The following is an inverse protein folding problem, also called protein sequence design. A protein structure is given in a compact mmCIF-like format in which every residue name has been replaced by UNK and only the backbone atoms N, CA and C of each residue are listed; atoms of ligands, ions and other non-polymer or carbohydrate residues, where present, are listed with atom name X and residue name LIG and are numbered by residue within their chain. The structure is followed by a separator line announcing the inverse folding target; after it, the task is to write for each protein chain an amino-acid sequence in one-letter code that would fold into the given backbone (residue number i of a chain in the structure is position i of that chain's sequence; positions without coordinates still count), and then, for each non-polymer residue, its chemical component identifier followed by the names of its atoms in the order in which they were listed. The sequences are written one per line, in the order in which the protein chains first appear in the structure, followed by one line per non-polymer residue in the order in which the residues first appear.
data_IF_508807735747
#
_entry.id   IF_508807735747
#
_cell.length_a   1.000
_cell.length_b   1.000
_cell.length_c   1.000
_cell.angle_alpha   90.00
_cell.angle_beta   90.00
_cell.angle_gamma   90.00
#
_symmetry.space_group_name_H-M   'P 1'
#
loop_
_entity.id
_entity.type
_entity.pdbx_description
1 polymer ?
#
# COMPACT_ATOMS: atom_id res chain seq x y z
N UNK A 1 1.12 -42.81 -24.26
CA UNK A 1 1.96 -41.82 -24.41
C UNK A 1 3.18 -42.40 -23.42
N UNK A 2 3.66 -42.96 -23.53
CA UNK A 2 4.75 -43.46 -22.95
C UNK A 2 5.92 -42.97 -22.69
N UNK A 3 6.00 -41.74 -21.42
CA UNK A 3 7.50 -41.18 -21.22
C UNK A 3 8.78 -42.79 -21.07
N UNK A 4 9.89 -42.25 -21.77
CA UNK A 4 10.98 -42.82 -21.23
C UNK A 4 11.24 -42.93 -20.07
N UNK A 5 11.63 -44.62 -19.31
CA UNK A 5 12.08 -44.69 -17.92
C UNK A 5 13.06 -43.72 -17.47
N UNK A 6 14.04 -43.57 -18.65
CA UNK A 6 14.98 -42.70 -18.23
C UNK A 6 14.76 -40.76 -17.82
N UNK A 7 12.98 -40.31 -17.68
CA UNK A 7 12.72 -39.59 -17.38
C UNK A 7 12.55 -39.52 -15.73
N UNK A 8 11.99 -40.59 -15.37
CA UNK A 8 11.83 -41.21 -13.95
C UNK A 8 12.79 -41.31 -13.10
N UNK A 9 13.85 -41.95 -13.67
CA UNK A 9 14.69 -42.02 -12.67
C UNK A 9 15.62 -40.87 -12.71
N UNK A 10 15.64 -40.04 -13.57
CA UNK A 10 15.82 -38.08 -13.55
C UNK A 10 15.49 -37.53 -12.90
N UNK A 11 14.03 -37.23 -12.81
CA UNK A 11 13.62 -36.72 -11.45
C UNK A 11 13.97 -37.85 -9.88
N UNK A 12 13.59 -38.82 -9.77
CA UNK A 12 14.15 -39.27 -8.84
C UNK A 12 15.60 -39.15 -8.54
N UNK A 13 16.36 -39.21 -9.27
CA UNK A 13 17.99 -38.59 -9.03
C UNK A 13 18.30 -37.52 -8.30
N UNK A 14 17.80 -36.73 -9.30
CA UNK A 14 17.95 -34.93 -8.59
C UNK A 14 17.38 -34.33 -8.11
N UNK A 15 15.84 -34.89 -7.20
CA UNK A 15 14.63 -34.92 -6.45
C UNK A 15 14.68 -35.21 -5.26
N UNK A 16 15.00 -36.78 -5.77
CA UNK A 16 14.44 -37.76 -4.80
C UNK A 16 13.30 -38.50 -4.30
N UNK A 17 12.16 -38.00 -5.40
CA UNK A 17 11.37 -37.82 -5.93
C UNK A 17 10.20 -38.78 -7.12
N UNK A 18 9.37 -39.23 -6.88
CA UNK A 18 8.29 -40.09 -7.96
C UNK A 18 7.96 -38.92 -9.03
N UNK A 19 8.25 -38.97 -10.35
CA UNK A 19 7.78 -37.62 -11.32
C UNK A 19 6.14 -37.74 -11.02
N UNK A 20 5.44 -38.77 -10.67
CA UNK A 20 3.60 -38.72 -10.16
C UNK A 20 3.90 -37.83 -9.21
N UNK A 21 4.28 -38.02 -8.13
CA UNK A 21 4.32 -36.92 -7.07
C UNK A 21 5.29 -35.56 -7.38
N UNK A 22 5.64 -35.65 -7.96
CA UNK A 22 5.72 -34.26 -8.61
C UNK A 22 5.18 -33.28 -9.43
N UNK A 23 4.55 -34.25 -10.62
CA UNK A 23 3.44 -33.92 -11.38
C UNK A 23 1.84 -33.34 -10.93
N UNK A 24 1.33 -34.29 -9.73
CA UNK A 24 0.54 -33.86 -8.97
C UNK A 24 0.55 -32.63 -8.00
N UNK A 25 2.04 -32.51 -7.43
CA UNK A 25 2.51 -31.11 -6.86
C UNK A 25 2.66 -29.73 -7.63
N UNK A 26 3.25 -30.04 -8.70
CA UNK A 26 3.23 -29.01 -9.76
C UNK A 26 1.51 -28.85 -10.31
N UNK A 27 0.45 -29.71 -10.44
CA UNK A 27 -0.71 -29.41 -11.06
C UNK A 27 -1.29 -28.93 -9.33
N UNK A 28 -1.24 -29.10 -8.23
CA UNK A 28 -1.65 -28.21 -6.92
C UNK A 28 -0.97 -26.74 -7.29
N UNK A 29 0.16 -26.58 -7.79
CA UNK A 29 0.50 -25.66 -7.37
C UNK A 29 -0.24 -24.73 -8.91
N UNK A 30 -0.48 -25.05 -9.74
CA UNK A 30 -1.15 -24.61 -11.04
C UNK A 30 -2.87 -24.46 -10.36
N UNK A 31 -3.40 -25.19 -10.18
CA UNK A 31 -5.15 -24.59 -8.96
C UNK A 31 -5.06 -24.22 -8.11
N UNK A 32 -3.97 -23.88 -6.96
CA UNK A 32 -3.98 -23.28 -6.03
C UNK A 32 -3.86 -22.04 -5.78
N UNK A 33 -4.08 -21.39 -7.26
CA UNK A 33 -3.99 -19.74 -7.43
C UNK A 33 -3.21 -19.06 -6.52
N UNK A 34 -2.36 -19.28 -6.45
CA UNK A 34 -0.90 -18.92 -5.34
C UNK A 34 -0.18 -17.20 -6.01
N UNK A 35 -0.35 -16.83 -6.68
CA UNK A 35 -0.25 -15.91 -8.00
C UNK A 35 -1.42 -14.76 -7.44
N UNK A 36 -2.44 -15.00 -7.50
CA UNK A 36 -3.80 -14.03 -7.06
C UNK A 36 -4.12 -13.56 -6.12
N UNK A 37 -3.73 -14.86 -4.98
CA UNK A 37 -4.18 -14.78 -3.68
C UNK A 37 -3.01 -13.58 -3.26
N UNK A 38 -1.49 -13.86 -3.45
CA UNK A 38 -0.93 -12.65 -3.04
C UNK A 38 -1.08 -11.44 -3.21
N UNK A 39 -1.62 -11.49 -4.90
CA UNK A 39 -1.92 -10.30 -5.31
C UNK A 39 -3.43 -9.26 -4.71
N UNK A 40 -3.89 -10.48 -4.52
CA UNK A 40 -5.66 -10.08 -3.74
C UNK A 40 -5.20 -9.59 -2.55
N UNK A 41 -4.43 -9.93 -1.68
CA UNK A 41 -3.75 -9.76 -0.36
C UNK A 41 -3.31 -7.99 -0.15
N UNK A 42 -2.02 -8.50 -1.28
CA UNK A 42 -1.25 -6.89 -1.50
C UNK A 42 -2.31 -5.98 -1.87
N UNK A 43 -3.29 -6.10 -2.48
CA UNK A 43 -4.50 -5.18 -3.31
C UNK A 43 -5.61 -4.79 -1.70
N UNK A 44 -6.17 -6.43 -0.98
CA UNK A 44 -6.57 -5.69 0.08
C UNK A 44 -6.02 -4.73 1.47
N UNK A 45 -4.55 -5.25 1.60
CA UNK A 45 -4.22 -4.64 2.45
C UNK A 45 -3.47 -3.14 1.93
N UNK A 46 -3.08 -2.63 0.75
CA UNK A 46 -3.35 -1.21 0.15
C UNK A 46 -4.54 -0.82 0.59
N UNK A 47 -5.67 -1.38 0.06
CA UNK A 47 -7.15 -0.38 0.16
C UNK A 47 -7.43 -0.21 2.00
N UNK A 48 -6.60 -0.87 2.68
CA UNK A 48 -7.20 -0.77 4.18
C UNK A 48 -6.01 0.77 4.36
N UNK A 49 -4.72 0.51 3.93
CA UNK A 49 -3.93 1.21 4.55
C UNK A 49 -4.58 2.67 4.05
N UNK A 50 -5.10 2.86 2.79
CA UNK A 50 -5.29 4.00 2.37
C UNK A 50 -6.62 4.53 2.92
N UNK A 51 -7.61 3.99 3.64
CA UNK A 51 -8.89 3.59 4.02
C UNK A 51 -8.49 4.29 5.13
N UNK A 52 -7.79 3.38 6.28
CA UNK A 52 -7.14 3.98 7.12
C UNK A 52 -6.66 5.61 7.47
N UNK A 53 -5.33 5.62 6.59
CA UNK A 53 -5.03 6.94 6.38
C UNK A 53 -6.00 8.35 6.26
N UNK A 54 -6.52 8.06 5.35
CA UNK A 54 -7.66 8.98 5.17
C UNK A 54 -8.94 9.26 5.98
N UNK A 55 -9.24 8.23 6.87
CA UNK A 55 -9.97 8.15 8.38
C UNK A 55 -9.05 9.48 9.20
N UNK A 56 -7.68 8.84 10.08
CA UNK A 56 -7.44 9.59 10.74
C UNK A 56 -6.69 11.26 10.28
N UNK A 57 -7.18 11.11 9.06
CA UNK A 57 -6.86 12.43 8.50
C UNK A 57 -8.21 13.08 8.62
N UNK A 58 -9.39 12.60 8.17
CA UNK A 58 -10.38 13.23 8.18
C UNK A 58 -10.91 13.55 9.55
N UNK A 59 -10.48 12.76 10.63
CA UNK A 59 -10.68 13.63 11.93
C UNK A 59 -10.19 14.33 12.38
N UNK A 60 -9.15 14.59 12.46
CA UNK A 60 -8.63 15.96 12.45
C UNK A 60 -8.74 16.99 11.71
N UNK A 61 -9.29 17.12 10.71
CA UNK A 61 -10.09 17.91 9.87
C UNK A 61 -10.96 18.15 9.86
N UNK A 62 -12.05 17.98 10.71
CA UNK A 62 -13.25 18.15 11.08
C UNK A 62 -13.66 19.82 11.10
N UNK A 63 -14.49 20.33 9.99
CA UNK A 63 -15.20 19.71 9.35
C UNK A 63 -14.94 19.78 7.93
N UNK A 64 -14.22 19.45 7.46
CA UNK A 64 -13.86 19.34 6.25
C UNK A 64 -13.16 18.09 5.95
N UNK A 65 -13.94 17.51 5.06
CA UNK A 65 -13.58 16.25 4.09
C UNK A 65 -12.71 15.97 2.85
N UNK A 66 -11.89 15.12 3.34
CA UNK A 66 -10.79 14.96 2.25
C UNK A 66 -11.28 13.70 1.46
N UNK A 67 -11.15 14.11 -0.04
CA UNK A 67 -11.96 12.59 -0.85
C UNK A 67 -10.86 11.76 -1.20
N UNK A 68 -9.15 12.36 -1.02
CA UNK A 68 -8.37 11.98 -1.64
C UNK A 68 -6.97 12.69 -1.15
N UNK A 69 -5.83 11.55 -0.85
CA UNK A 69 -4.85 11.87 -0.40
C UNK A 69 -3.66 12.25 -1.41
N UNK A 70 -2.88 13.21 -1.36
CA UNK A 70 -2.31 13.81 -2.45
C UNK A 70 -0.79 13.95 -2.15
N UNK A 71 -0.32 12.62 -2.25
CA UNK A 71 1.16 12.59 -1.13
C UNK A 71 2.59 13.45 -2.14
N UNK A 72 2.05 13.60 -3.37
CA UNK A 72 3.45 14.71 -3.73
C UNK A 72 3.43 16.08 -3.73
N UNK A 73 2.35 16.35 -3.02
CA UNK A 73 2.09 17.91 -2.65
C UNK A 73 1.63 18.25 -1.36
N UNK A 74 1.58 17.26 -0.36
CA UNK A 74 1.34 16.53 0.51
C UNK A 74 1.72 17.75 1.91
N UNK A 75 2.77 18.80 1.72
CA UNK A 75 3.13 19.98 2.79
C UNK A 75 2.35 20.56 1.72
N UNK A 76 2.21 21.02 0.61
CA UNK A 76 1.71 22.33 0.33
C UNK A 76 -0.45 22.00 0.10
N UNK A 77 -0.53 21.21 -0.03
CA UNK A 77 -2.16 20.79 0.16
C UNK A 77 -2.35 20.67 1.48
N UNK A 78 -1.49 19.82 2.57
CA UNK A 78 -2.11 19.04 3.83
C UNK A 78 -1.62 20.16 5.13
N UNK A 79 -0.23 20.22 4.74
CA UNK A 79 0.30 20.84 6.17
C UNK A 79 0.54 22.95 5.72
N UNK A 80 0.64 22.92 4.99
CA UNK A 80 0.42 24.48 4.93
C UNK A 80 -1.19 24.59 4.69
N UNK A 81 -2.11 24.14 4.84
CA UNK A 81 -3.56 24.49 4.80
C UNK A 81 -4.06 24.27 6.07
N UNK A 82 -4.02 22.79 7.06
CA UNK A 82 -4.49 22.47 7.77
C UNK A 82 -3.48 22.40 9.08
N UNK A 83 -2.50 22.78 9.08
CA UNK A 83 -1.40 22.51 9.91
C UNK A 83 -1.32 21.12 10.51
N UNK A 84 -1.65 20.21 9.78
CA UNK A 84 -0.85 18.95 9.86
C UNK A 84 -0.22 18.06 9.39
N UNK A 85 0.89 17.71 10.36
CA UNK A 85 2.07 16.87 9.79
C UNK A 85 1.80 15.36 10.24
N UNK A 86 2.74 14.85 9.49
CA UNK A 86 2.86 13.56 10.06
C UNK A 86 4.02 13.15 10.76
N UNK A 87 3.89 12.13 11.82
CA UNK A 87 4.84 11.75 12.70
C UNK A 87 4.89 10.06 12.62
N UNK A 88 6.12 10.12 13.04
CA UNK A 88 6.42 8.01 13.10
C UNK A 88 5.65 7.23 12.03
N UNK A 89 6.13 8.15 10.92
CA UNK A 89 5.85 7.76 9.89
C UNK A 89 6.76 6.05 9.60
N UNK A 90 5.91 4.81 9.72
CA UNK A 90 6.93 3.40 9.89
C UNK A 90 7.63 3.07 8.18
N UNK A 91 7.63 3.65 7.66
CA UNK A 91 8.58 3.72 6.12
C UNK A 91 9.44 4.73 6.11
N UNK A 92 11.04 4.57 5.64
CA UNK A 92 11.95 5.63 5.38
C UNK A 92 11.61 6.45 4.77
N UNK A 93 9.88 6.46 3.74
CA UNK A 93 10.29 7.26 2.83
C UNK A 93 8.56 7.54 2.93
N UNK A 94 8.05 8.66 2.83
CA UNK A 94 6.38 9.08 2.57
C UNK A 94 6.26 9.18 1.16
N UNK A 95 5.08 8.08 0.88
CA UNK A 95 4.94 7.78 -0.50
C UNK A 95 3.59 7.12 0.03
N UNK A 96 2.43 6.54 -1.31
CA UNK A 96 1.56 5.98 -1.19
C UNK A 96 1.35 4.50 -1.44
N UNK A 97 0.30 4.09 -0.27
CA UNK A 97 0.89 2.58 0.25
C UNK A 97 0.97 1.92 -1.54
N UNK A 98 0.10 2.40 -2.65
CA UNK A 98 0.52 1.70 -3.72
C UNK A 98 2.03 1.46 -4.10
N UNK A 99 3.09 2.19 -3.92
CA UNK A 99 3.95 2.15 -4.19
C UNK A 99 5.06 1.08 -2.90
N UNK A 100 4.70 0.95 -1.87
CA UNK A 100 5.22 0.14 -0.82
C UNK A 100 5.23 -1.50 -1.37
N UNK A 101 6.19 -2.24 -0.92
CA UNK A 101 6.74 -3.49 -0.11
C UNK A 101 5.28 -3.78 0.51
N UNK A 102 5.02 -5.34 0.17
CA UNK A 102 4.53 -6.24 1.25
C UNK A 102 4.93 -5.81 2.94
N UNK A 103 6.01 -6.08 2.99
CA UNK A 103 6.47 -5.59 3.84
C UNK A 103 6.28 -4.43 4.98
N UNK A 104 6.56 -3.31 4.40
CA UNK A 104 6.05 -2.15 4.61
C UNK A 104 4.77 -2.14 4.79
N UNK A 105 3.62 -2.54 3.73
CA UNK A 105 2.50 -2.44 4.12
C UNK A 105 2.07 -2.82 5.22
N UNK A 106 2.70 -3.99 5.22
CA UNK A 106 2.31 -5.06 6.77
C UNK A 106 2.25 -4.25 7.79
N UNK A 107 3.36 -3.19 7.74
CA UNK A 107 4.19 -2.53 9.20
C UNK A 107 3.26 -1.30 9.15
N UNK A 108 3.19 -0.86 8.10
CA UNK A 108 1.69 0.67 8.08
C UNK A 108 0.37 0.14 8.15
N UNK A 109 0.08 -1.01 8.29
CA UNK A 109 -1.16 -1.33 8.51
C UNK A 109 -0.89 -1.64 10.07
N UNK A 110 -0.02 -2.40 10.70
CA UNK A 110 -0.01 -2.35 12.15
C UNK A 110 0.06 -1.40 13.00
N UNK A 111 0.49 -0.16 12.68
CA UNK A 111 0.48 0.97 13.29
C UNK A 111 -0.56 1.57 12.92
N UNK A 112 -1.10 2.06 11.64
CA UNK A 112 -2.46 2.36 11.40
C UNK A 112 -3.54 1.49 12.39
N UNK A 113 -3.52 0.41 12.92
CA UNK A 113 -4.46 -0.25 13.83
C UNK A 113 -4.49 -0.46 15.02
N UNK A 114 -2.73 -0.35 15.68
CA UNK A 114 -2.64 -0.46 17.04
C UNK A 114 -1.11 0.63 17.58
N UNK A 115 -0.80 1.68 16.50
CA UNK A 115 0.19 2.33 16.81
C UNK A 115 -0.31 3.71 17.13
N UNK A 116 0.56 4.82 17.51
CA UNK A 116 0.58 6.16 17.20
C UNK A 116 -0.33 6.40 16.93
N UNK A 117 -1.11 7.49 16.51
CA UNK A 117 -1.49 8.57 15.14
C UNK A 117 -0.58 9.29 14.49
N UNK A 118 -0.54 8.68 13.22
CA UNK A 118 0.78 9.12 12.47
C UNK A 118 0.32 10.68 12.01
N UNK A 119 -0.80 11.10 12.19
CA UNK A 119 -1.27 12.31 11.96
C UNK A 119 -0.88 13.35 13.17
N UNK A 120 -0.52 14.74 13.29
CA UNK A 120 -0.73 15.51 14.66
C UNK A 120 -0.73 17.01 14.06
N UNK A 121 -2.09 17.18 14.52
CA UNK A 121 -2.24 18.69 14.53
C UNK A 121 -1.34 19.68 15.23
N UNK A 122 -0.68 20.62 14.42
CA UNK A 122 -0.26 21.48 15.00
C UNK A 122 -0.83 22.91 15.51
N UNK A 123 -0.69 23.35 16.91
CA UNK A 123 -1.56 24.65 17.06
C UNK A 123 -0.65 25.74 16.63
N UNK A 124 -1.68 26.72 16.33
CA UNK A 124 -1.09 27.59 15.78
C UNK A 124 -0.06 28.64 16.72
N UNK A 125 0.41 28.10 17.67
CA UNK A 125 1.59 28.82 18.09
C UNK A 125 2.88 27.70 18.20
N UNK A 126 2.54 26.33 17.86
CA UNK A 126 3.61 25.61 17.46
C UNK A 126 3.65 26.06 15.70
N UNK A 127 2.90 26.63 15.30
CA UNK A 127 2.89 26.65 13.95
C UNK A 127 3.86 27.61 13.62
N UNK A 128 4.04 28.79 14.36
CA UNK A 128 5.07 29.67 14.24
C UNK A 128 6.70 29.46 14.65
N UNK A 129 6.55 28.89 15.59
CA UNK A 129 7.49 28.34 16.12
C UNK A 129 8.36 27.25 15.01
N UNK A 130 7.67 26.49 14.09
CA UNK A 130 8.27 25.37 13.43
C UNK A 130 9.06 26.26 12.36
N UNK A 131 10.37 26.13 11.57
CA UNK A 131 11.07 26.05 10.48
C UNK A 131 10.49 25.10 9.64
N UNK A 132 9.53 25.80 8.53
CA UNK A 132 8.90 25.33 7.51
C UNK A 132 9.97 24.90 6.70
N UNK A 133 10.81 25.82 6.34
CA UNK A 133 11.78 25.43 5.20
C UNK A 133 12.61 24.14 6.03
N UNK A 134 12.98 23.78 6.98
CA UNK A 134 13.13 22.63 7.59
C UNK A 134 12.31 21.45 7.08
N UNK A 135 11.15 21.64 7.73
CA UNK A 135 9.93 20.81 7.12
C UNK A 135 9.87 20.15 5.62
N UNK A 136 9.78 21.40 4.98
CA UNK A 136 10.09 21.32 3.61
C UNK A 136 11.19 20.50 3.09
N UNK A 137 12.52 20.64 3.66
CA UNK A 137 13.43 20.09 3.26
C UNK A 137 13.24 18.68 3.35
N UNK A 138 12.87 18.08 4.57
CA UNK A 138 12.63 16.89 4.77
C UNK A 138 11.62 16.18 4.44
N UNK A 139 10.75 16.77 3.64
CA UNK A 139 9.80 16.07 2.08
C UNK A 139 10.68 16.31 0.93
N UNK A 140 11.39 17.23 0.60
CA UNK A 140 11.77 16.61 -0.87
C UNK A 140 12.97 16.40 -0.91
N UNK A 141 13.95 15.74 0.43
CA UNK A 141 15.03 14.77 0.92
C UNK A 141 14.18 13.23 0.37
N UNK A 142 13.11 13.10 0.14
CA UNK A 142 12.61 11.46 -0.03
C UNK A 142 12.30 11.13 -1.21
N UNK A 143 12.52 12.16 -2.26
CA UNK A 143 12.27 12.09 -3.39
C UNK A 143 13.27 11.78 -3.90
N UNK A 144 13.16 10.18 -5.23
CA UNK A 144 14.83 9.40 -5.25
C UNK A 144 14.75 10.41 -6.61
N UNK A 145 14.98 10.85 -7.17
CA UNK A 145 15.56 11.38 -8.39
C UNK A 145 17.17 12.08 -8.56
N UNK A 146 17.85 10.87 -8.34
CA UNK A 146 19.17 10.71 -8.52
C UNK A 146 19.97 9.30 -8.72
N UNK A 147 20.39 9.15 -9.52
CA UNK A 147 21.06 8.21 -9.98
C UNK A 147 22.64 8.00 -9.37
N UNK A 148 22.16 7.12 -8.42
CA UNK A 148 23.94 6.88 -7.51
C UNK A 148 25.18 6.81 -8.60
N UNK A 149 26.61 7.77 -8.67
CA UNK A 149 27.52 7.05 -9.16
C UNK A 149 28.20 6.24 -8.09
N UNK A 150 28.13 5.08 -8.49
CA UNK A 150 29.18 4.05 -7.94
C UNK A 150 30.74 4.35 -7.68
N UNK A 151 31.05 5.43 -6.96
CA UNK A 151 32.08 5.53 -5.72
C UNK A 151 32.72 4.17 -5.29
N UNK A 152 33.17 3.45 -5.76
CA UNK A 152 33.96 2.49 -4.92
C UNK A 152 34.83 2.11 -4.33
N UNK A 153 34.46 2.67 -2.82
CA UNK A 153 35.56 2.66 -1.93
C UNK A 153 36.14 1.05 -1.52
N UNK A 154 36.81 0.45 -2.14
CA UNK A 154 38.13 -0.73 -1.30
C UNK A 154 38.32 -0.73 -0.21
N UNK A 155 37.37 -1.06 0.81
CA UNK A 155 37.82 -1.09 2.31
C UNK A 155 38.12 -2.88 2.76
N UNK A 156 39.83 -2.77 2.53
CA UNK A 156 40.37 -3.54 3.19
C UNK A 156 39.96 -4.20 4.19
N UNK A 157 39.71 -5.49 4.07
CA UNK A 157 39.33 -6.58 5.52
C UNK A 157 41.07 -6.99 6.35
N UNK A 158 41.22 -7.14 7.61
CA UNK A 158 41.88 -7.50 7.94
C UNK A 158 41.94 -9.17 8.44
N UNK A 159 42.83 -9.89 8.06
CA UNK A 159 42.79 -11.57 8.12
C UNK A 159 42.95 -11.75 10.19
N UNK A 160 42.16 -12.28 10.44
CA UNK A 160 41.85 -13.11 11.92
C UNK A 160 43.19 -14.61 11.75
N UNK A 161 44.25 -14.83 12.04
CA UNK A 161 44.81 -15.81 12.62
C UNK A 161 44.19 -16.67 13.05
N UNK A 162 44.68 -18.00 13.33
CA UNK A 162 44.67 -19.14 13.70
C UNK A 162 44.87 -19.30 15.35
N UNK A 163 44.09 -19.86 16.21
CA UNK A 163 44.93 -20.37 17.66
C UNK A 163 43.91 -21.59 18.11
N UNK A 164 44.14 -22.87 18.56
CA UNK A 164 44.15 -23.97 19.61
C UNK A 164 43.47 -23.75 20.49
N UNK A 165 42.91 -24.80 20.85
CA UNK A 165 42.80 -26.15 21.93
C UNK A 165 42.80 -25.46 23.28
N UNK A 166 41.80 -25.43 23.86
CA UNK A 166 41.66 -26.55 25.26
C UNK A 166 40.63 -26.53 25.90
N UNK A 167 40.31 -28.14 26.54
CA UNK A 167 39.37 -28.85 27.24
C UNK A 167 39.37 -27.93 28.83
N UNK A 168 38.01 -28.47 29.71
CA UNK A 168 37.70 -28.79 30.70
C UNK A 168 36.34 -29.19 30.59
N UNK A 169 35.31 -30.11 30.97
CA UNK A 169 35.37 -30.65 32.03
C UNK A 169 33.67 -30.51 32.98
N UNK A 170 33.29 -31.61 33.24
CA UNK A 170 32.22 -31.68 33.96
C UNK A 170 32.26 -31.08 35.60
N UNK A 171 30.70 -30.28 36.11
CA UNK A 171 30.27 -30.28 37.31
C UNK A 171 29.22 -29.99 37.57
N UNK A 172 28.34 -30.29 38.08
CA UNK A 172 27.11 -31.18 38.72
C UNK A 172 26.97 -29.94 39.50
N UNK A 173 25.50 -29.21 39.50
CA UNK A 173 24.77 -28.89 40.57
C UNK A 173 24.77 -27.56 41.51
N UNK A 174 24.13 -26.41 41.74
CA UNK A 174 23.83 -26.28 42.73
C UNK A 174 22.26 -24.99 42.73
N UNK A 175 21.32 -25.85 43.55
CA UNK A 175 20.06 -25.51 44.39
C UNK A 175 20.35 -22.94 44.55
N UNK A 176 18.94 -22.40 44.25
CA UNK A 176 18.94 -21.59 44.76
C UNK A 176 18.13 -21.24 45.30
N UNK A 177 17.04 -21.60 45.92
CA UNK A 177 15.83 -21.44 46.98
C UNK A 177 15.94 -19.43 47.22
N UNK A 178 15.36 -18.90 46.78
CA UNK A 178 14.61 -17.86 47.30
C UNK A 178 13.93 -17.12 47.59
N UNK A 179 13.28 -17.80 48.53
CA UNK A 179 11.72 -16.98 48.92
C UNK A 179 12.13 -15.46 49.91
N UNK A 180 11.05 -14.54 49.51
CA UNK A 180 10.79 -13.54 50.45
C UNK A 180 10.03 -12.68 49.95
N UNK A 181 8.64 -12.73 50.91
CA UNK A 181 7.84 -12.04 51.22
C UNK A 181 7.21 -11.44 50.70
N UNK A 182 5.92 -11.32 50.66
CA UNK A 182 4.50 -9.92 50.69
C UNK A 182 4.75 -8.99 51.74
N UNK A 183 3.69 -7.62 51.43
CA UNK A 183 2.95 -7.80 52.58
C UNK A 183 1.49 -7.23 51.88
N UNK A 184 0.27 -7.26 52.90
CA UNK A 184 -0.85 -7.08 52.61
C UNK A 184 -1.04 -5.61 53.19
N UNK A 185 -2.17 -5.00 52.75
CA UNK A 185 -3.24 -4.33 53.18
C UNK A 185 -3.31 -3.14 53.31
N UNK A 186 -4.75 -2.43 53.28
CA UNK A 186 -5.01 -1.13 53.13
C UNK A 186 -6.19 -0.75 52.24
N UNK A 187 -7.33 -1.56 53.01
CA UNK A 187 -8.73 -0.68 52.49
C UNK A 187 -9.42 0.98 52.68
N UNK A 188 -10.07 1.52 51.59
CA UNK A 188 -11.15 2.35 52.32
C UNK A 188 -11.98 2.36 51.22
N UNK A 189 -13.61 2.05 50.92
CA UNK A 189 -14.65 2.40 50.35
C UNK A 189 -15.19 3.83 51.33
N UNK A 190 -16.03 4.79 50.55
CA UNK A 190 -16.90 4.64 50.75
C UNK A 190 -17.99 5.19 49.44
N UNK A 191 -19.06 4.33 48.98
CA UNK A 191 -20.26 5.78 49.08
C UNK A 191 -20.67 6.23 47.18
N UNK A 192 -21.46 5.64 46.44
CA UNK A 192 -22.67 5.63 46.59
C UNK A 192 -23.49 6.21 45.81
N UNK A 193 -24.62 5.09 44.87
CA UNK A 193 -25.76 5.77 44.45
C UNK A 193 -25.85 5.83 43.37
N UNK A 194 -27.11 5.37 42.76
CA UNK A 194 -28.15 5.67 41.45
C UNK A 194 -27.87 4.79 40.11
N UNK A 195 -28.43 4.00 39.20
CA UNK A 195 -30.06 3.75 39.55
C UNK A 195 -30.45 2.74 38.65
N UNK A 196 -31.49 1.69 39.66
CA UNK A 196 -33.03 1.88 38.73
C UNK A 196 -33.06 0.75 37.43
N UNK A 197 -33.22 -0.30 37.64
CA UNK A 197 -34.36 -0.67 36.78
C UNK A 197 -34.83 -0.47 35.44
N UNK A 198 -34.84 -0.87 34.42
CA UNK A 198 -36.29 -1.57 34.11
C UNK A 198 -36.07 -2.64 33.21
N UNK A 199 -36.27 -3.60 33.03
CA UNK A 199 -36.52 -4.77 32.74
C UNK A 199 -37.73 -4.57 31.51
N UNK A 200 -37.56 -4.82 30.00
CA UNK A 200 -38.56 -5.40 29.37
C UNK A 200 -38.48 -6.01 28.42
N UNK A 201 -39.23 -7.14 28.38
CA UNK A 201 -39.45 -8.57 27.74
C UNK A 201 -40.09 -8.07 26.36
N UNK A 202 -39.35 -8.14 25.39
CA UNK A 202 -40.00 -7.48 24.09
C UNK A 202 -39.79 -8.43 22.88
N UNK A 203 -40.18 -9.58 22.50
CA UNK A 203 -40.10 -10.39 21.58
C UNK A 203 -40.69 -9.44 19.97
N UNK A 204 -40.51 -9.70 19.18
CA UNK A 204 -40.64 -10.01 17.92
C UNK A 204 -39.98 -11.18 17.09
N UNK A 205 -41.17 -11.70 16.64
CA UNK A 205 -41.40 -12.62 15.34
C UNK A 205 -40.38 -12.41 14.12
N UNK A 206 -39.32 -13.89 13.99
CA UNK A 206 -39.54 -14.00 12.77
C UNK A 206 -39.91 -13.91 11.53
N UNK A 207 -39.00 -13.10 10.71
CA UNK A 207 -39.45 -12.61 9.18
C UNK A 207 -37.90 -12.92 8.53
N UNK A 208 -38.32 -13.95 7.88
CA UNK A 208 -36.93 -14.47 7.51
C UNK A 208 -36.82 -13.33 5.69
N UNK A 209 -35.87 -12.82 5.76
CA UNK A 209 -35.74 -11.82 4.30
C UNK A 209 -35.49 -12.94 3.03
N UNK A 210 -36.71 -12.70 1.92
CA UNK A 210 -36.79 -13.64 0.71
C UNK A 210 -35.56 -13.07 0.31
N UNK A 211 -34.93 -13.90 -0.60
CA UNK A 211 -33.86 -13.85 -1.22
C UNK A 211 -34.62 -13.29 -2.99
N UNK A 212 -34.58 -12.15 -3.70
CA UNK A 212 -34.29 -12.12 -4.72
C UNK A 212 -33.74 -12.66 -5.85
N UNK A 213 -34.06 -13.54 -6.28
CA UNK A 213 -33.67 -14.52 -7.61
C UNK A 213 -33.40 -13.81 -8.82
N UNK A 214 -32.44 -13.67 -9.27
CA UNK A 214 -32.03 -13.34 -10.73
C UNK A 214 -32.67 -14.21 -11.91
N UNK A 215 -33.45 -14.56 -12.26
CA UNK A 215 -34.27 -14.66 -13.48
C UNK A 215 -33.78 -13.70 -14.40
N UNK A 216 -32.45 -13.76 -15.30
CA UNK A 216 -32.54 -14.13 -16.65
C UNK A 216 -31.01 -14.74 -17.26
N UNK A 217 -31.23 -15.89 -17.64
CA UNK A 217 -30.33 -16.26 -18.56
C UNK A 217 -30.60 -15.79 -20.15
N UNK A 218 -29.86 -15.40 -20.56
CA UNK A 218 -29.86 -15.14 -22.36
C UNK A 218 -29.53 -16.57 -22.80
N UNK A 219 -30.35 -16.75 -24.17
CA UNK A 219 -30.34 -17.76 -24.98
C UNK A 219 -28.90 -18.12 -25.42
N UNK A 220 -28.36 -19.62 -25.76
CA UNK A 220 -27.19 -19.28 -26.47
C UNK A 220 -27.36 -19.40 -27.84
N UNK A 221 -26.64 -18.18 -28.50
CA UNK A 221 -26.90 -18.01 -30.06
C UNK A 221 -25.72 -19.05 -30.20
N UNK A 222 -26.19 -20.39 -31.38
CA UNK A 222 -25.77 -21.24 -32.06
C UNK A 222 -25.73 -20.47 -33.18
N UNK A 223 -24.65 -20.29 -34.28
CA UNK A 223 -23.95 -19.63 -35.31
C UNK A 223 -22.76 -19.82 -35.83
N UNK A 224 -22.83 -21.30 -36.58
CA UNK A 224 -21.47 -22.10 -37.07
C UNK A 224 -21.30 -20.90 -38.16
N UNK A 225 -20.59 -20.02 -38.66
CA UNK A 225 -20.26 -19.88 -40.19
C UNK A 225 -18.33 -19.73 -40.21
N UNK A 226 -18.16 -21.09 -40.85
CA UNK A 226 -16.99 -20.80 -41.69
C UNK A 226 -16.92 -19.58 -42.80
N UNK A 227 -16.26 -18.33 -42.73
CA UNK A 227 -16.03 -18.25 -43.60
C UNK A 227 -14.55 -17.69 -43.82
N UNK A 228 -13.76 -18.58 -45.00
CA UNK A 228 -12.74 -18.07 -45.97
C UNK A 228 -12.77 -17.22 -46.36
N UNK A 229 -11.48 -16.78 -46.24
CA UNK A 229 -11.58 -15.40 -47.15
C UNK A 229 -11.89 -13.82 -47.40
N UNK A 230 -10.67 -12.81 -47.35
CA UNK A 230 -10.92 -11.66 -47.70
C UNK A 230 -10.42 -10.73 -45.92
N UNK A 231 -9.14 -10.31 -46.65
CA UNK A 231 -8.80 -9.25 -45.47
C UNK A 231 -9.70 -8.53 -45.51
N UNK A 232 -10.56 -8.03 -44.35
CA UNK A 232 -10.82 -6.85 -43.86
C UNK A 232 -10.05 -5.89 -42.73
N UNK A 233 -9.66 -5.27 -42.93
CA UNK A 233 -8.34 -4.05 -42.13
C UNK A 233 -9.68 -3.79 -40.95
N UNK A 234 -9.96 -4.77 -40.00
CA UNK A 234 -10.62 -3.97 -38.46
C UNK A 234 -10.02 -2.70 -38.08
N UNK A 235 -10.39 -1.19 -38.42
CA UNK A 235 -9.86 -0.17 -37.65
C UNK A 235 -10.39 -0.51 -36.23
N UNK A 236 -9.65 -0.35 -35.46
CA UNK A 236 -10.06 -0.47 -33.49
C UNK A 236 -11.03 0.09 -33.50
N UNK A 237 -11.96 -0.29 -33.07
CA UNK A 237 -13.14 0.46 -32.48
C UNK A 237 -12.83 1.35 -31.49
N UNK A 238 -12.74 2.44 -31.42
CA UNK A 238 -12.75 3.42 -30.07
C UNK A 238 -13.29 3.32 -29.18
N UNK A 239 -13.16 2.37 -28.01
CA UNK A 239 -13.67 2.86 -27.16
C UNK A 239 -14.25 3.80 -26.34
N UNK A 240 -15.54 4.14 -26.73
CA UNK A 240 -15.91 5.76 -26.26
C UNK A 240 -15.79 5.40 -24.73
N UNK A 241 -15.61 6.18 -24.40
CA UNK A 241 -14.54 6.39 -22.82
C UNK A 241 -16.05 6.55 -22.20
N UNK A 242 -16.52 6.04 -20.74
CA UNK A 242 -18.11 6.04 -20.37
C UNK A 242 -18.44 7.58 -20.13
N UNK A 243 -16.93 8.54 -19.69
CA UNK A 243 -17.69 9.84 -19.58
C UNK A 243 -18.42 10.70 -20.02
N UNK A 244 -18.85 10.04 -21.28
CA UNK A 244 -19.42 10.95 -22.46
C UNK A 244 -20.74 10.68 -22.54
N UNK A 245 -21.36 9.99 -22.02
CA UNK A 245 -23.00 9.55 -21.53
C UNK A 245 -23.75 10.74 -20.75
N UNK A 246 -24.38 12.11 -20.76
CA UNK A 246 -25.02 12.64 -20.44
C UNK A 246 -24.46 14.24 -20.79
N UNK A 247 -23.89 14.05 -21.48
CA UNK A 247 -23.25 15.81 -21.81
C UNK A 247 -24.23 16.15 -23.44
N UNK A 248 -24.97 17.42 -23.10
CA UNK A 248 -25.32 17.91 -24.63
C UNK A 248 -23.91 18.19 -25.55
N UNK A 249 -24.95 18.63 -27.10
CA UNK A 249 -23.67 19.07 -28.14
C UNK A 249 -22.87 20.30 -27.59
N UNK A 250 -23.22 21.01 -27.24
CA UNK A 250 -23.09 22.22 -27.02
C UNK A 250 -22.05 21.81 -25.81
N UNK A 251 -22.16 21.27 -24.15
CA UNK A 251 -21.62 21.78 -23.52
C UNK A 251 -20.06 20.50 -23.99
N UNK A 252 -20.07 19.56 -24.84
CA UNK A 252 -18.93 18.90 -25.73
C UNK A 252 -18.65 20.04 -26.30
N UNK A 253 -19.08 20.71 -27.08
CA UNK A 253 -18.30 21.87 -27.90
C UNK A 253 -17.64 22.81 -26.76
N UNK A 254 -18.02 23.32 -26.06
CA UNK A 254 -17.68 24.04 -25.03
C UNK A 254 -16.03 23.83 -23.94
N UNK A 255 -16.53 22.24 -23.83
CA UNK A 255 -15.16 21.39 -23.04
C UNK A 255 -14.27 21.15 -24.10
N UNK A 256 -14.09 21.29 -25.28
CA UNK A 256 -13.29 21.16 -26.70
C UNK A 256 -12.79 22.14 -26.82
N UNK A 257 -12.96 23.64 -26.54
CA UNK A 257 -12.89 24.75 -26.79
C UNK A 257 -11.75 25.20 -25.59
N UNK A 258 -11.72 24.80 -24.52
CA UNK A 258 -11.14 25.19 -22.77
C UNK A 258 -10.05 24.10 -23.18
N UNK A 259 -9.82 23.02 -23.60
CA UNK A 259 -8.98 22.34 -24.07
C UNK A 259 -7.64 22.81 -24.93
N UNK A 260 -8.63 23.27 -26.41
CA UNK A 260 -7.55 23.74 -27.02
C UNK A 260 -6.71 25.25 -26.51
N UNK A 261 -7.70 26.30 -26.11
CA UNK A 261 -7.20 27.32 -25.06
C UNK A 261 -5.88 26.98 -24.57
N UNK A 262 -6.31 26.06 -23.46
CA UNK A 262 -5.49 25.24 -22.34
C UNK A 262 -3.85 24.85 -23.79
N UNK A 263 -4.04 23.76 -24.58
CA UNK A 263 -3.17 24.07 -25.37
C UNK A 263 -2.52 24.74 -26.08
N UNK A 264 -2.77 25.93 -26.73
CA UNK A 264 -2.29 27.03 -27.10
C UNK A 264 -1.82 27.91 -26.08
N UNK A 265 -1.93 27.84 -24.74
CA UNK A 265 -1.18 28.83 -23.89
C UNK A 265 0.33 27.47 -23.35
N UNK A 266 -0.07 26.69 -23.44
CA UNK A 266 1.12 25.61 -23.31
C UNK A 266 2.38 25.33 -24.34
N UNK A 267 2.03 25.62 -25.80
CA UNK A 267 2.97 25.90 -26.45
C UNK A 267 3.21 27.43 -26.93
N UNK A 268 2.68 28.31 -25.84
CA UNK A 268 2.95 29.74 -26.45
C UNK A 268 4.08 29.88 -25.52
N UNK A 269 4.10 29.40 -24.38
CA UNK A 269 5.41 29.59 -22.76
C UNK A 269 6.52 28.64 -23.32
N UNK A 270 6.55 27.75 -24.03
CA UNK A 270 7.66 27.45 -24.43
C UNK A 270 8.82 28.26 -25.77
N UNK A 271 7.74 28.79 -26.13
CA UNK A 271 8.68 29.90 -27.19
C UNK A 271 9.71 30.84 -26.44
N UNK A 272 9.22 31.04 -25.31
CA UNK A 272 9.80 32.49 -24.90
C UNK A 272 11.08 31.89 -24.05
N UNK A 273 11.57 30.91 -23.99
CA UNK A 273 12.47 30.34 -22.86
C UNK A 273 13.89 30.21 -23.79
N UNK A 274 14.12 30.55 -24.31
CA UNK A 274 15.52 29.83 -25.44
C UNK A 274 16.79 31.08 -25.83
N UNK A 275 17.14 32.14 -24.80
CA UNK A 275 17.51 33.34 -25.50
C UNK A 275 18.51 33.86 -24.04
N UNK A 276 18.96 33.07 -23.11
CA UNK A 276 20.14 34.12 -22.21
C UNK A 276 21.29 33.01 -22.09
N UNK A 277 22.28 33.04 -23.25
CA UNK A 277 23.77 32.52 -22.76
C UNK A 277 24.51 33.44 -23.20
N UNK A 278 24.62 34.61 -23.12
CA UNK A 278 25.54 35.56 -23.26
C UNK A 278 26.91 35.13 -22.29
N UNK A 279 28.08 34.44 -23.45
CA UNK A 279 29.57 34.03 -23.00
C UNK A 279 30.49 35.47 -22.58
N UNK A 280 30.75 35.64 -21.59
CA UNK A 280 31.40 36.71 -21.16
C UNK A 280 33.07 36.28 -21.45
N UNK A 281 34.04 36.51 -21.84
CA UNK A 281 35.35 36.17 -22.25
C UNK A 281 36.47 36.48 -20.33
N UNK A 282 36.81 35.84 -20.06
CA UNK A 282 37.66 36.07 -19.10
C UNK A 282 39.30 36.30 -20.03
N UNK A 283 39.91 37.40 -19.57
CA UNK A 283 41.48 37.94 -19.50
C UNK A 283 42.05 36.76 -18.55
#
# INVERSE_FOLDING_TARGET
MTTSDRAGNFFHTCFNQDTETYATRFEAYCLSGVKNRVSEEIAALKAQCTAGILAQLNDLLAPTILSKMVYSDFFTQITLKHHIIYENWPVSKFCTPGKLTLLELRRLHHVLSNGPPLFRYVSPTEWEDLDLDALQSRHDTISPTAAHPLVATATSIPSASTGSSATVDDTTGTSNDNATTNPAGGATDPSGLNATTNSTNGAPVTSAPLLPQPTNLPPPRGGDMLTLDGGMVVRPRERRRQWDAGLTKEQKAAMMAVRNAEKAKKSAGRASGSASGSNAPQE
#
